data_IF_149421195854
#
_entry.id   IF_149421195854
#
_cell.length_a   1.000
_cell.length_b   1.000
_cell.length_c   1.000
_cell.angle_alpha   90.00
_cell.angle_beta   90.00
_cell.angle_gamma   90.00
#
_symmetry.space_group_name_H-M   'P 1'
#
loop_
_entity.id
_entity.type
_entity.pdbx_description
1 polymer ?
#
# COMPACT_ATOMS: atom_id res chain seq x y z
N UNK A 1 3.42 -13.89 0.99
CA UNK A 1 3.79 -13.68 2.08
C UNK A 1 2.99 -12.85 3.50
N UNK A 2 2.52 -13.06 4.34
CA UNK A 2 1.70 -11.58 5.27
C UNK A 2 2.83 -11.15 5.18
N UNK A 3 2.89 -10.00 5.51
CA UNK A 3 4.40 -8.63 5.64
C UNK A 3 4.59 -9.14 7.70
N UNK A 4 3.66 -9.20 8.32
CA UNK A 4 3.88 -9.37 10.01
C UNK A 4 5.19 -10.43 10.27
N UNK A 5 5.27 -11.34 9.23
CA UNK A 5 5.94 -12.55 9.63
C UNK A 5 7.75 -11.98 9.08
N UNK A 6 7.94 -10.90 8.13
CA UNK A 6 8.90 -10.71 7.69
C UNK A 6 10.13 -10.45 8.91
N UNK A 7 9.64 -9.96 10.12
CA UNK A 7 10.49 -9.74 11.32
C UNK A 7 11.30 -11.26 11.76
N UNK A 8 10.22 -12.05 11.88
CA UNK A 8 10.69 -13.19 12.01
C UNK A 8 11.24 -14.48 11.81
N UNK A 9 10.81 -14.16 10.42
CA UNK A 9 11.71 -14.79 9.36
C UNK A 9 13.07 -14.36 9.02
N UNK A 10 13.52 -12.99 8.87
CA UNK A 10 14.38 -12.36 9.20
C UNK A 10 15.55 -12.67 10.15
N UNK A 11 14.73 -13.26 11.68
CA UNK A 11 15.66 -13.64 12.35
C UNK A 11 16.06 -14.90 12.45
N UNK A 12 15.86 -16.10 11.70
CA UNK A 12 15.59 -17.37 11.65
C UNK A 12 16.43 -17.67 10.57
N UNK A 13 17.77 -18.84 11.18
CA UNK A 13 18.64 -18.98 10.11
C UNK A 13 18.76 -20.07 9.66
N UNK A 14 17.55 -20.48 9.92
CA UNK A 14 17.02 -21.92 8.55
C UNK A 14 16.50 -21.01 7.62
N UNK A 15 16.32 -19.80 7.13
CA UNK A 15 15.48 -19.39 6.07
C UNK A 15 16.73 -18.24 5.35
N UNK A 16 16.70 -18.04 4.45
CA UNK A 16 16.72 -16.99 3.47
C UNK A 16 15.61 -15.84 3.19
N UNK A 17 15.42 -14.67 3.50
CA UNK A 17 14.50 -13.73 3.12
C UNK A 17 14.70 -12.85 1.87
N UNK A 18 13.81 -13.65 0.73
CA UNK A 18 14.48 -12.70 -0.34
C UNK A 18 13.52 -11.41 -0.49
N UNK A 19 13.65 -10.24 -0.89
CA UNK A 19 13.19 -9.00 -1.13
C UNK A 19 12.88 -8.82 -2.35
N UNK A 20 12.27 -8.74 -3.23
CA UNK A 20 11.95 -7.84 -4.80
C UNK A 20 10.98 -7.40 -4.85
N UNK A 21 10.60 -6.82 -5.94
CA UNK A 21 9.85 -5.40 -6.47
C UNK A 21 8.69 -6.78 -6.41
N UNK A 22 7.53 -6.37 -6.07
CA UNK A 22 6.13 -7.30 -6.36
C UNK A 22 5.28 -6.40 -7.56
N UNK A 23 4.48 -7.46 -8.22
CA UNK A 23 3.93 -6.64 -9.19
C UNK A 23 1.95 -6.36 -8.79
N UNK A 24 1.87 -6.24 -7.03
CA UNK A 24 0.83 -5.91 -7.15
C UNK A 24 0.45 -4.20 -6.57
N UNK A 25 -0.58 -3.89 -6.31
CA UNK A 25 -0.86 -2.45 -6.38
C UNK A 25 -1.99 -2.43 -5.51
N UNK A 26 -2.32 -1.76 -4.33
CA UNK A 26 -3.30 -1.57 -3.61
C UNK A 26 -4.16 -0.08 -4.33
N UNK A 27 -4.96 -0.45 -4.08
CA UNK A 27 -5.96 0.95 -3.96
C UNK A 27 -7.07 1.11 -3.93
N UNK A 28 -8.09 2.39 -3.19
CA UNK A 28 -9.11 2.22 -2.87
C UNK A 28 -10.09 3.04 -4.23
N UNK A 29 -11.11 2.43 -5.04
CA UNK A 29 -12.04 2.56 -6.30
C UNK A 29 -12.37 3.43 -5.49
N UNK A 30 -12.44 4.75 -6.17
CA UNK A 30 -14.47 5.09 -5.46
C UNK A 30 -15.16 5.70 -6.79
N UNK A 31 -16.35 5.13 -6.56
CA UNK A 31 -17.48 5.15 -7.12
C UNK A 31 -17.60 6.92 -7.82
N UNK A 32 -17.43 7.26 -8.92
CA UNK A 32 -17.51 8.48 -9.32
C UNK A 32 -19.42 8.73 -10.03
N UNK A 33 -20.12 7.95 -10.10
CA UNK A 33 -21.19 8.02 -10.32
C UNK A 33 -22.07 8.75 -8.91
N UNK A 34 -21.68 8.11 -7.92
CA UNK A 34 -22.38 8.86 -6.51
C UNK A 34 -21.69 9.83 -5.94
N UNK A 35 -22.57 10.54 -5.33
CA UNK A 35 -22.21 12.17 -4.94
C UNK A 35 -21.65 12.06 -3.00
N UNK A 36 -21.00 12.38 -2.90
CA UNK A 36 -20.12 13.50 -3.35
C UNK A 36 -18.83 13.04 -4.16
N UNK A 37 -18.87 11.59 -4.31
CA UNK A 37 -17.48 11.00 -5.23
C UNK A 37 -16.91 11.13 -6.57
N UNK A 38 -18.79 12.14 -6.96
CA UNK A 38 -18.46 12.30 -8.36
C UNK A 38 -17.59 13.93 -8.47
N UNK A 39 -17.53 14.49 -7.55
CA UNK A 39 -16.74 15.41 -7.60
C UNK A 39 -15.02 15.39 -7.66
N UNK A 40 -14.31 15.75 -8.60
CA UNK A 40 -13.04 15.35 -8.73
C UNK A 40 -12.23 15.79 -7.50
N UNK A 41 -12.73 17.06 -7.10
CA UNK A 41 -12.23 17.83 -5.90
C UNK A 41 -12.04 17.62 -4.54
N UNK A 42 -13.27 16.08 -4.21
CA UNK A 42 -13.31 15.86 -2.88
C UNK A 42 -12.73 14.44 -3.46
N UNK A 43 -12.51 13.74 -4.00
CA UNK A 43 -11.44 12.85 -4.29
C UNK A 43 -9.93 13.33 -4.22
N UNK A 44 -9.76 14.36 -4.91
CA UNK A 44 -8.12 14.82 -4.96
C UNK A 44 -8.14 15.00 -2.95
N UNK A 45 -8.98 15.83 -2.75
CA UNK A 45 -8.82 16.57 -1.12
C UNK A 45 -9.16 14.92 -0.33
N UNK A 46 -9.37 13.46 -0.73
CA UNK A 46 -9.68 12.55 0.20
C UNK A 46 -7.63 11.57 -0.25
N UNK A 47 -7.54 11.88 -1.15
CA UNK A 47 -6.39 11.14 -1.18
C UNK A 47 -5.19 11.90 -1.06
N UNK A 48 -5.21 13.49 -0.84
CA UNK A 48 -4.15 14.56 0.05
C UNK A 48 -4.06 14.15 1.94
N UNK A 49 -5.38 13.80 2.00
CA UNK A 49 -6.07 13.43 3.44
C UNK A 49 -5.49 12.28 3.74
N UNK A 50 -4.92 11.88 3.22
CA UNK A 50 -4.55 10.41 3.32
C UNK A 50 -2.84 9.96 3.54
N UNK A 51 -2.28 9.39 5.14
CA UNK A 51 -1.45 9.21 5.11
C UNK A 51 -0.65 8.20 4.96
N UNK A 52 -0.10 7.78 3.30
CA UNK A 52 0.42 6.79 3.03
C UNK A 52 1.50 6.34 3.71
N UNK A 53 2.31 6.99 4.26
CA UNK A 53 3.79 6.55 5.23
C UNK A 53 3.31 5.70 6.49
N UNK A 54 2.16 6.31 7.05
CA UNK A 54 1.75 5.49 8.40
C UNK A 54 0.77 4.16 7.96
N UNK A 55 0.61 3.72 7.03
CA UNK A 55 -0.31 2.85 6.16
C UNK A 55 1.05 1.96 5.99
N UNK A 56 1.86 2.67 5.25
CA UNK A 56 2.86 1.42 4.68
C UNK A 56 3.27 0.50 6.32
N UNK A 57 4.08 1.78 7.39
CA UNK A 57 4.67 1.12 8.78
C UNK A 57 3.05 0.65 9.25
N UNK A 58 2.40 0.65 9.21
CA UNK A 58 1.30 0.00 10.21
C UNK A 58 0.49 -1.25 9.78
N UNK A 59 0.61 -1.48 8.47
CA UNK A 59 -0.18 -2.33 7.30
C UNK A 59 1.04 -3.27 6.87
N UNK A 60 1.96 -2.70 5.88
CA UNK A 60 3.21 -3.46 5.24
C UNK A 60 4.14 -3.78 6.32
N UNK A 61 3.98 -3.06 7.50
CA UNK A 61 5.15 -3.29 8.45
C UNK A 61 6.75 -2.93 7.79
N UNK A 62 7.22 -2.30 6.68
CA UNK A 62 7.95 -1.47 5.96
C UNK A 62 8.29 -2.33 4.47
N UNK A 63 7.53 -3.64 3.67
CA UNK A 63 7.82 -4.31 3.17
C UNK A 63 7.09 -4.24 2.10
N UNK A 64 6.42 -2.69 1.88
CA UNK A 64 5.93 -1.88 0.57
C UNK A 64 6.32 -0.43 0.17
N UNK A 65 5.95 0.00 -0.93
CA UNK A 65 6.36 1.89 -0.92
C UNK A 65 5.22 2.03 -1.64
N UNK A 66 5.02 3.73 -1.53
CA UNK A 66 4.10 4.12 -1.77
C UNK A 66 3.73 4.37 -3.94
N UNK A 67 2.78 3.80 -3.33
CA UNK A 67 1.92 3.56 -4.67
C UNK A 67 1.45 5.09 -5.33
N UNK A 68 2.02 5.42 -6.99
CA UNK A 68 1.31 6.79 -7.39
C UNK A 68 1.43 6.64 -8.88
N UNK A 69 1.13 5.35 -9.02
CA UNK A 69 0.18 4.50 -11.03
C UNK A 69 -0.36 2.99 -10.56
N UNK A 70 -1.36 3.24 -10.71
CA UNK A 70 -1.79 2.05 -11.24
C UNK A 70 -1.39 0.92 -11.61
N UNK A 71 -0.41 0.97 -12.57
CA UNK A 71 0.99 0.07 -12.43
C UNK A 71 2.02 -0.32 -11.70
N UNK A 72 2.13 -1.72 -11.17
CA UNK A 72 3.36 -1.78 -10.35
C UNK A 72 4.71 -1.45 -11.54
N UNK A 73 5.85 -0.64 -10.61
CA UNK A 73 7.10 -0.42 -11.23
C UNK A 73 7.85 -2.08 -10.88
#
# INVERSE_FOLDING_TARGET
MPPQFGMQLKSNPQVKLEQGEGASVFWVALNVEQKPLNDVRVRQALNLATDKDALLKAVMFGYASAANSPLAR
#
